data_IF_913795839398
#
_entry.id   IF_913795839398
#
_cell.length_a   1.000
_cell.length_b   1.000
_cell.length_c   1.000
_cell.angle_alpha   90.00
_cell.angle_beta   90.00
_cell.angle_gamma   90.00
#
_symmetry.space_group_name_H-M   'P 1'
#
loop_
_entity.id
_entity.type
_entity.pdbx_description
1 polymer ?
#
# COMPACT_ATOMS: atom_id res chain seq x y z
N UNK A 1 -6.07 23.54 11.49
CA UNK A 1 -4.22 24.36 11.67
C UNK A 1 -4.00 23.27 12.91
N UNK A 2 -3.45 21.59 12.33
CA UNK A 2 -3.06 20.24 13.15
C UNK A 2 -1.38 21.48 13.94
N UNK A 3 -1.62 21.83 15.11
CA UNK A 3 -0.32 21.68 16.02
C UNK A 3 -0.07 20.91 16.40
N UNK A 4 1.46 20.40 15.75
CA UNK A 4 2.42 19.43 17.03
C UNK A 4 2.73 20.04 18.16
N UNK A 5 2.67 18.45 18.98
CA UNK A 5 2.98 18.86 20.13
C UNK A 5 4.57 18.74 20.13
N UNK A 6 5.09 19.57 20.71
CA UNK A 6 7.47 19.12 20.98
C UNK A 6 7.65 18.80 22.33
N UNK A 7 8.67 17.82 22.09
CA UNK A 7 9.10 16.94 23.28
C UNK A 7 10.21 17.78 23.64
N UNK A 8 9.92 17.73 24.95
CA UNK A 8 10.56 19.04 25.90
C UNK A 8 12.23 18.19 26.29
N UNK A 9 12.44 17.12 25.64
CA UNK A 9 13.68 16.53 26.01
C UNK A 9 14.30 16.63 24.99
N UNK A 10 13.95 16.02 23.80
CA UNK A 10 14.70 16.21 22.31
C UNK A 10 14.40 17.08 21.24
N UNK A 11 13.14 17.91 21.74
CA UNK A 11 12.86 18.77 20.54
C UNK A 11 11.70 18.36 19.28
N UNK A 12 11.80 16.60 19.06
CA UNK A 12 11.06 16.50 18.29
C UNK A 12 9.40 16.88 17.87
N UNK A 13 8.95 17.16 17.35
CA UNK A 13 7.27 17.69 16.96
C UNK A 13 6.99 15.79 16.98
N UNK A 14 6.18 16.26 17.46
CA UNK A 14 4.94 14.70 17.16
C UNK A 14 3.38 15.18 17.25
N UNK A 15 2.63 14.47 16.49
CA UNK A 15 1.31 14.61 16.07
C UNK A 15 0.90 13.49 18.17
N UNK A 16 -0.45 13.71 19.13
CA UNK A 16 -0.95 13.28 20.12
C UNK A 16 -0.62 11.93 19.23
N UNK A 17 -1.20 10.62 20.19
CA UNK A 17 -1.26 9.13 19.64
C UNK A 17 -3.19 9.45 19.28
N UNK A 18 -3.98 9.65 19.95
CA UNK A 18 -5.26 9.76 19.66
C UNK A 18 -5.49 10.24 18.09
N UNK A 19 -4.69 11.26 17.67
CA UNK A 19 -4.88 12.01 16.23
C UNK A 19 -4.33 11.28 15.56
N UNK A 20 -2.82 10.50 15.75
CA UNK A 20 -2.71 9.52 14.63
C UNK A 20 -3.45 8.32 14.74
N UNK A 21 -4.19 7.81 15.98
CA UNK A 21 -5.26 7.08 15.56
C UNK A 21 -6.50 7.31 14.94
N UNK A 22 -6.37 8.63 14.64
CA UNK A 22 -7.32 9.12 14.06
C UNK A 22 -7.16 9.39 12.51
N UNK A 23 -5.74 9.88 12.13
CA UNK A 23 -5.68 9.82 10.91
C UNK A 23 -5.87 8.53 10.59
N UNK A 24 -5.06 7.15 11.00
CA UNK A 24 -4.72 5.31 10.69
C UNK A 24 -6.69 5.55 10.27
N UNK A 25 -7.16 5.77 10.90
CA UNK A 25 -8.81 5.51 10.69
C UNK A 25 -9.38 6.12 9.62
N UNK A 26 -8.85 7.52 9.44
CA UNK A 26 -9.66 8.19 8.30
C UNK A 26 -8.97 7.44 7.15
N UNK A 27 -7.09 7.22 7.11
CA UNK A 27 -6.85 6.46 6.04
C UNK A 27 -7.02 5.24 5.76
N UNK A 28 -7.32 4.59 6.25
CA UNK A 28 -8.28 2.90 6.06
C UNK A 28 -9.47 3.34 5.45
N UNK A 29 -9.84 4.17 6.31
CA UNK A 29 -11.57 3.95 5.59
C UNK A 29 -11.49 4.52 4.33
N UNK A 30 -10.71 5.13 4.09
CA UNK A 30 -10.43 6.24 2.26
C UNK A 30 -9.70 4.83 1.84
N UNK A 31 -9.50 3.78 1.94
CA UNK A 31 -8.20 2.91 1.48
C UNK A 31 -6.92 3.44 0.43
N UNK A 32 -6.54 4.52 1.72
CA UNK A 32 -4.97 5.08 1.34
C UNK A 32 -4.32 4.81 2.17
N UNK A 33 -4.94 3.86 3.76
CA UNK A 33 -3.95 3.00 4.62
C UNK A 33 -3.61 1.98 3.65
N UNK A 34 -1.68 2.02 3.36
CA UNK A 34 -1.49 0.62 2.82
C UNK A 34 -1.42 -0.57 3.74
N UNK A 35 -2.17 -1.23 3.43
CA UNK A 35 -1.90 -2.81 4.08
C UNK A 35 -0.21 -3.08 4.43
N UNK A 36 0.16 -3.14 5.26
CA UNK A 36 1.90 -3.58 5.37
C UNK A 36 1.77 -4.90 4.60
N UNK A 37 1.31 -5.26 3.22
CA UNK A 37 1.68 -6.69 2.57
C UNK A 37 3.32 -6.29 2.29
N UNK A 38 3.91 -6.45 3.11
CA UNK A 38 5.49 -6.38 2.74
C UNK A 38 5.72 -8.00 2.53
N UNK A 39 4.86 -8.55 1.58
CA UNK A 39 4.75 -10.33 1.74
C UNK A 39 6.10 -10.53 0.35
N UNK A 40 7.39 -10.89 0.81
CA UNK A 40 8.88 -11.40 -0.15
C UNK A 40 8.10 -12.19 -0.81
N UNK A 41 7.93 -12.38 -2.22
CA UNK A 41 7.58 -13.59 -3.27
C UNK A 41 8.97 -13.68 -4.46
N UNK A 42 8.88 -14.57 -4.22
CA UNK A 42 9.84 -14.97 -5.65
C UNK A 42 9.19 -14.55 -7.08
N UNK A 43 9.94 -14.29 -7.66
CA UNK A 43 9.03 -14.26 -9.07
C UNK A 43 9.69 -15.36 -9.86
N UNK A 44 8.11 -15.64 -10.58
CA UNK A 44 7.95 -17.47 -11.08
C UNK A 44 8.13 -16.97 -12.49
N UNK A 45 8.99 -18.41 -13.24
CA UNK A 45 8.86 -18.53 -14.74
C UNK A 45 7.80 -19.31 -15.67
N UNK A 46 6.79 -18.71 -16.38
CA UNK A 46 6.27 -19.16 -17.05
C UNK A 46 6.28 -19.25 -18.58
N UNK A 47 6.61 -20.46 -18.76
CA UNK A 47 7.18 -20.17 -20.74
C UNK A 47 8.65 -19.13 -20.63
N UNK A 48 8.51 -18.34 -21.53
CA UNK A 48 9.52 -17.51 -21.89
C UNK A 48 9.69 -15.86 -21.20
N UNK A 49 8.15 -15.76 -20.43
CA UNK A 49 7.97 -14.35 -19.54
C UNK A 49 8.13 -14.86 -17.75
N UNK A 50 7.86 -13.85 -17.17
CA UNK A 50 7.85 -13.86 -15.52
C UNK A 50 6.33 -13.67 -14.99
N UNK A 51 5.97 -14.52 -13.60
CA UNK A 51 4.78 -14.54 -13.81
C UNK A 51 4.88 -14.02 -12.21
N UNK A 52 4.02 -13.19 -11.52
CA UNK A 52 3.63 -12.65 -9.94
C UNK A 52 2.15 -12.95 -9.43
N UNK A 53 2.48 -14.17 -9.06
CA UNK A 53 1.03 -14.35 -8.38
C UNK A 53 0.55 -13.01 -7.29
N UNK A 54 -0.39 -12.63 -7.88
CA UNK A 54 -1.25 -11.51 -6.52
C UNK A 54 -1.28 -12.81 -5.38
N UNK A 55 -0.76 -12.45 -4.11
CA UNK A 55 -1.66 -12.71 -3.07
C UNK A 55 -2.90 -12.56 -2.49
N UNK A 56 -3.66 -13.59 -2.37
CA UNK A 56 -5.71 -13.49 -2.00
C UNK A 56 -5.94 -12.54 -0.90
N UNK A 57 -5.23 -12.05 -0.13
CA UNK A 57 -5.68 -10.62 0.70
C UNK A 57 -5.30 -9.86 -0.14
N UNK A 58 -4.64 -9.21 -0.81
CA UNK A 58 -4.75 -8.38 -1.98
C UNK A 58 -5.49 -8.93 -3.08
N UNK A 59 -6.03 -10.01 -3.62
CA UNK A 59 -7.20 -10.53 -4.72
C UNK A 59 -8.39 -10.30 -4.06
N UNK A 60 -8.26 -10.75 -2.63
CA UNK A 60 -9.79 -10.37 -1.88
C UNK A 60 -10.40 -8.70 -1.50
N UNK A 61 -9.19 -7.89 -1.05
CA UNK A 61 -9.31 -6.42 -1.23
C UNK A 61 -9.35 -5.79 -2.35
N UNK A 62 -8.94 -6.23 -3.66
CA UNK A 62 -9.16 -5.37 -4.64
C UNK A 62 -10.27 -6.13 -5.65
N UNK A 63 -10.87 -7.11 -4.73
CA UNK A 63 -11.93 -7.66 -5.68
C UNK A 63 -11.84 -8.09 -7.00
N UNK A 64 -10.56 -8.65 -7.16
CA UNK A 64 -10.43 -9.58 -8.76
C UNK A 64 -10.84 -10.63 -8.72
N UNK A 65 -11.07 -10.61 -10.32
CA UNK A 65 -11.76 -12.04 -10.69
C UNK A 65 -11.06 -12.51 -11.61
N UNK A 66 -9.69 -11.84 -12.16
CA UNK A 66 -8.97 -12.80 -13.23
C UNK A 66 -9.32 -12.20 -14.30
N UNK A 67 -9.91 -11.46 -14.88
CA UNK A 67 -10.27 -11.41 -15.97
C UNK A 67 -10.41 -9.84 -15.91
N UNK A 68 -9.84 -8.72 -15.12
CA UNK A 68 -9.47 -7.51 -15.48
C UNK A 68 -8.27 -7.10 -16.73
N UNK A 69 -7.99 -6.03 -16.63
CA UNK A 69 -7.48 -5.57 -18.02
C UNK A 69 -6.19 -4.53 -16.79
N UNK A 70 -5.47 -4.47 -16.15
CA UNK A 70 -4.80 -3.98 -15.99
C UNK A 70 -3.22 -3.08 -17.09
N UNK A 71 -3.07 -1.99 -16.29
CA UNK A 71 -1.82 -1.38 -17.06
C UNK A 71 -0.75 -1.78 -15.99
N UNK A 72 0.38 -1.93 -16.53
CA UNK A 72 1.77 -2.44 -16.43
C UNK A 72 2.67 -1.16 -16.66
N UNK A 73 3.03 -0.68 -16.07
CA UNK A 73 4.13 0.44 -15.40
C UNK A 73 5.46 0.76 -14.80
N UNK A 74 6.69 0.93 -15.18
CA UNK A 74 7.61 1.20 -14.43
C UNK A 74 8.33 2.52 -14.08
N UNK A 75 8.24 2.63 -12.58
CA UNK A 75 8.73 3.74 -11.88
C UNK A 75 10.11 3.45 -11.00
N UNK A 76 11.74 3.51 -11.78
CA UNK A 76 12.64 3.35 -11.33
C UNK A 76 12.98 1.90 -10.91
N UNK A 77 13.17 1.29 -9.55
CA UNK A 77 13.13 0.17 -9.51
C UNK A 77 11.70 -0.83 -9.01
N UNK A 78 10.38 0.21 -9.89
CA UNK A 78 9.22 -0.47 -8.90
C UNK A 78 8.27 -0.72 -10.02
N UNK A 79 7.80 -1.91 -10.23
CA UNK A 79 6.22 -2.32 -10.75
C UNK A 79 5.05 -1.74 -10.58
N UNK A 80 4.31 -0.77 -11.08
CA UNK A 80 3.25 -0.80 -10.59
C UNK A 80 2.20 -1.14 -11.42
N UNK A 81 1.38 -1.58 -10.76
CA UNK A 81 0.15 -2.08 -11.83
C UNK A 81 -0.93 -1.53 -11.30
N UNK A 82 -1.93 -1.30 -12.39
CA UNK A 82 -3.39 -0.12 -12.53
C UNK A 82 -4.62 -1.01 -12.96
N UNK A 83 -5.24 -1.26 -12.03
CA UNK A 83 -6.64 -1.72 -13.08
C UNK A 83 -7.10 -0.42 -13.81
N UNK A 84 -7.28 -1.35 -15.18
CA UNK A 84 -8.45 -0.62 -16.02
C UNK A 84 -9.49 -0.22 -15.63
N UNK A 85 -9.71 0.94 -15.54
CA UNK A 85 -11.01 0.91 -15.77
C UNK A 85 -11.72 1.27 -16.57
#
# INVERSE_FOLDING_TARGET
MEQGLRCGACGEEFIPEEESQRMIRVARRLGIWGEPLKLRRKLSRSGRGTVLRIPTDIERSLQLRGDEEVLVSKAGKKIIIELSR
#
